data_IF_403533665678
#
_entry.id   IF_403533665678
#
_cell.length_a   1.000
_cell.length_b   1.000
_cell.length_c   1.000
_cell.angle_alpha   90.00
_cell.angle_beta   90.00
_cell.angle_gamma   90.00
#
_symmetry.space_group_name_H-M   'P 1'
#
loop_
_entity.id
_entity.type
_entity.pdbx_description
1 polymer ?
#
# COMPACT_ATOMS: atom_id res chain seq x y z
N UNK A 1 -22.22 -55.26 23.26
CA UNK A 1 -22.50 -54.46 22.13
C UNK A 1 -23.24 -53.30 22.59
N UNK A 2 -22.56 -52.21 21.85
CA UNK A 2 -22.04 -51.06 22.06
C UNK A 2 -22.60 -50.08 20.96
N UNK A 3 -23.63 -49.79 21.37
CA UNK A 3 -24.57 -48.30 20.45
C UNK A 3 -24.31 -47.28 20.83
N UNK A 4 -22.89 -46.76 20.10
CA UNK A 4 -22.40 -45.94 20.07
C UNK A 4 -21.98 -44.86 18.78
N UNK A 5 -22.75 -45.57 17.61
CA UNK A 5 -22.08 -45.47 16.51
C UNK A 5 -23.09 -44.40 15.82
N UNK A 6 -24.08 -43.50 16.17
CA UNK A 6 -25.68 -43.29 15.79
C UNK A 6 -25.86 -41.64 16.11
N UNK A 7 -25.19 -41.12 16.64
CA UNK A 7 -25.32 -39.51 16.58
C UNK A 7 -24.19 -38.70 16.31
N UNK A 8 -23.62 -39.23 14.58
CA UNK A 8 -22.71 -38.14 13.97
C UNK A 8 -24.26 -37.69 13.15
N UNK A 9 -24.18 -36.58 14.12
CA UNK A 9 -25.21 -35.36 13.68
C UNK A 9 -24.60 -35.11 11.86
N UNK A 10 -24.83 -35.61 11.03
CA UNK A 10 -24.95 -34.98 9.43
C UNK A 10 -25.12 -33.25 10.06
N UNK A 11 -23.74 -33.00 10.61
CA UNK A 11 -23.70 -31.25 10.44
C UNK A 11 -23.79 -30.66 8.64
N UNK A 12 -25.61 -30.96 7.63
CA UNK A 12 -25.63 -30.78 6.31
C UNK A 12 -25.03 -29.22 6.69
N UNK A 13 -24.31 -29.20 5.41
CA UNK A 13 -23.68 -27.52 5.01
C UNK A 13 -24.94 -27.01 4.44
N UNK A 14 -25.51 -25.76 6.00
CA UNK A 14 -25.97 -25.12 5.95
C UNK A 14 -25.34 -23.57 4.90
N UNK A 15 -26.33 -22.61 3.98
CA UNK A 15 -25.99 -21.93 3.71
C UNK A 15 -25.56 -21.00 4.23
N UNK A 16 -24.59 -20.14 3.50
CA UNK A 16 -23.99 -18.76 3.82
C UNK A 16 -22.27 -18.95 4.37
N UNK A 17 -21.94 -18.01 4.74
CA UNK A 17 -20.18 -17.51 4.80
C UNK A 17 -20.01 -18.01 6.61
N UNK A 18 -19.17 -18.85 6.80
CA UNK A 18 -18.77 -19.07 7.95
C UNK A 18 -17.62 -19.26 8.20
N UNK A 19 -17.00 -18.42 9.47
CA UNK A 19 -15.64 -18.18 9.95
C UNK A 19 -15.80 -17.90 11.27
N UNK A 20 -14.65 -16.91 12.23
CA UNK A 20 -14.48 -17.06 13.38
C UNK A 20 -14.87 -15.75 13.89
N UNK A 21 -15.35 -15.13 14.94
CA UNK A 21 -15.80 -13.82 14.86
C UNK A 21 -14.21 -13.07 15.18
N UNK A 22 -13.84 -12.10 14.86
CA UNK A 22 -12.98 -11.10 15.59
C UNK A 22 -13.37 -9.66 16.24
N UNK A 23 -13.53 -9.69 17.23
CA UNK A 23 -14.30 -8.50 17.44
C UNK A 23 -13.74 -7.06 17.52
N UNK A 24 -13.49 -6.22 16.89
CA UNK A 24 -13.41 -4.71 17.16
C UNK A 24 -13.64 -4.67 18.25
N UNK A 25 -12.60 -4.00 19.59
CA UNK A 25 -12.84 -3.34 20.85
C UNK A 25 -12.08 -1.93 20.75
N UNK A 26 -11.14 -1.97 19.92
CA UNK A 26 -10.50 -0.12 20.17
C UNK A 26 -10.32 -0.04 18.51
N UNK A 27 -10.39 1.11 17.54
CA UNK A 27 -9.91 1.30 16.62
C UNK A 27 -8.87 0.72 16.11
N UNK A 28 -8.15 0.23 14.72
CA UNK A 28 -7.37 -0.73 14.52
C UNK A 28 -6.74 -2.37 15.14
N UNK A 29 -7.46 -1.90 16.28
CA UNK A 29 -7.28 -3.50 17.36
C UNK A 29 -7.79 -4.64 16.52
N UNK A 30 -8.49 -4.99 15.65
CA UNK A 30 -9.63 -5.98 15.07
C UNK A 30 -8.06 -6.49 13.45
N UNK A 31 -7.54 -5.74 13.11
CA UNK A 31 -6.72 -5.73 12.02
C UNK A 31 -5.53 -6.19 12.15
N UNK A 32 -4.99 -6.49 13.84
CA UNK A 32 -3.86 -7.24 14.33
C UNK A 32 -4.39 -8.79 14.43
N UNK A 33 -5.48 -8.61 14.53
CA UNK A 33 -6.10 -10.06 15.28
C UNK A 33 -6.66 -11.22 14.47
N UNK A 34 -7.26 -10.41 13.11
CA UNK A 34 -7.75 -11.62 11.75
C UNK A 34 -6.91 -11.84 11.15
N UNK A 35 -7.64 -13.19 11.22
CA UNK A 35 -6.57 -13.97 10.11
C UNK A 35 -7.51 -14.62 8.87
N UNK A 36 -6.93 -15.28 7.59
CA UNK A 36 -7.71 -15.89 6.60
C UNK A 36 -8.40 -17.01 6.96
N UNK A 37 -9.82 -16.35 6.89
CA UNK A 37 -11.31 -17.08 6.91
C UNK A 37 -12.21 -16.55 8.25
N UNK A 38 -11.25 -15.39 9.27
CA UNK A 38 -12.36 -15.05 10.33
C UNK A 38 -13.64 -13.79 9.40
N UNK A 39 -14.34 -14.21 10.39
CA UNK A 39 -15.78 -13.11 10.21
C UNK A 39 -15.05 -11.60 11.11
N UNK A 40 -14.81 -10.53 10.46
CA UNK A 40 -14.54 -9.36 10.97
C UNK A 40 -15.84 -8.79 11.97
N UNK A 41 -16.00 -8.01 13.25
CA UNK A 41 -17.28 -8.24 13.82
C UNK A 41 -16.63 -6.51 14.18
N UNK A 42 -17.40 -5.31 13.06
CA UNK A 42 -17.56 -3.85 13.21
C UNK A 42 -17.87 -3.55 14.03
N UNK A 43 -17.86 -1.76 14.81
CA UNK A 43 -19.07 -0.57 15.02
C UNK A 43 -18.62 0.58 14.40
N UNK A 44 -18.58 0.57 12.70
CA UNK A 44 -17.87 1.72 11.92
C UNK A 44 -19.02 2.27 11.53
N UNK A 45 -19.73 3.42 11.78
CA UNK A 45 -20.17 4.68 11.09
C UNK A 45 -19.39 5.01 9.81
N UNK A 46 -19.99 4.45 8.64
CA UNK A 46 -19.02 5.05 7.38
C UNK A 46 -17.79 4.42 7.36
N UNK A 47 -17.82 3.03 6.86
CA UNK A 47 -16.66 2.19 6.46
C UNK A 47 -15.79 2.68 5.45
N UNK A 48 -14.54 3.18 5.90
CA UNK A 48 -13.83 3.88 5.08
C UNK A 48 -13.11 2.68 4.24
N UNK A 49 -12.58 3.06 2.75
CA UNK A 49 -11.93 2.32 2.06
C UNK A 49 -10.69 1.62 2.70
N UNK A 50 -9.39 2.13 3.41
CA UNK A 50 -8.73 1.77 3.97
C UNK A 50 -8.41 0.57 5.03
N UNK A 51 -9.68 0.54 5.70
CA UNK A 51 -10.04 -0.29 6.88
C UNK A 51 -10.71 -1.57 5.36
N UNK A 52 -11.64 -1.62 4.45
CA UNK A 52 -11.96 -2.44 4.04
C UNK A 52 -10.73 -3.17 2.89
N UNK A 53 -9.83 -2.45 2.25
CA UNK A 53 -8.16 -2.84 2.24
C UNK A 53 -7.78 -3.48 3.04
N UNK A 54 -7.65 -3.26 4.18
CA UNK A 54 -6.60 -4.33 5.40
C UNK A 54 -7.32 -5.44 5.68
N UNK A 55 -8.64 -5.50 5.93
CA UNK A 55 -9.64 -6.58 5.75
C UNK A 55 -9.51 -7.22 4.57
N UNK A 56 -9.81 -7.34 3.21
CA UNK A 56 -9.67 -7.83 2.09
C UNK A 56 -7.55 -8.52 2.05
N UNK A 57 -6.98 -7.32 2.42
CA UNK A 57 -5.27 -7.98 2.85
C UNK A 57 -5.08 -9.16 4.21
N UNK A 58 -5.95 -8.95 4.72
CA UNK A 58 -6.40 -10.06 6.07
C UNK A 58 -6.81 -11.82 5.92
N UNK A 59 -7.85 -11.41 4.55
CA UNK A 59 -8.14 -12.57 4.07
C UNK A 59 -9.39 -13.21 4.51
N UNK A 60 -10.02 -12.37 5.06
CA UNK A 60 -11.51 -11.79 5.81
C UNK A 60 -12.46 -12.73 4.94
N UNK A 61 -13.42 -13.70 5.34
CA UNK A 61 -14.48 -14.16 4.65
C UNK A 61 -16.11 -13.54 5.02
N UNK A 62 -16.09 -12.88 5.49
CA UNK A 62 -17.03 -11.77 6.08
C UNK A 62 -16.84 -10.61 6.73
N UNK A 63 -17.60 -9.67 6.57
CA UNK A 63 -17.67 -8.57 7.81
C UNK A 63 -18.99 -8.52 8.52
N UNK A 64 -19.02 -7.98 9.83
CA UNK A 64 -20.71 -8.14 10.35
C UNK A 64 -20.06 -6.17 10.85
N UNK A 65 -20.94 -5.32 10.45
CA UNK A 65 -20.71 -4.03 10.91
C UNK A 65 -22.14 -3.50 11.87
N UNK A 66 -21.66 -3.47 13.31
CA UNK A 66 -23.04 -2.66 14.26
C UNK A 66 -23.64 -1.19 13.37
N UNK A 67 -22.68 -0.81 12.89
CA UNK A 67 -23.37 0.41 12.29
C UNK A 67 -23.96 0.24 10.94
N UNK A 68 -24.27 1.51 10.29
CA UNK A 68 -24.37 2.09 8.97
C UNK A 68 -22.95 2.21 8.63
N UNK A 69 -22.75 1.15 7.35
CA UNK A 69 -21.12 1.04 6.84
C UNK A 69 -21.36 2.24 5.48
N UNK A 70 -22.63 2.92 5.11
CA UNK A 70 -22.84 3.98 4.46
C UNK A 70 -23.97 4.68 4.81
N UNK A 71 -23.70 5.92 5.91
CA UNK A 71 -24.53 7.09 6.52
C UNK A 71 -25.49 7.63 5.81
N UNK A 72 -25.09 8.12 4.47
CA UNK A 72 -25.45 9.23 3.84
C UNK A 72 -25.13 10.33 3.74
N UNK A 73 -23.96 10.48 4.70
CA UNK A 73 -23.15 11.34 4.65
C UNK A 73 -21.88 11.80 3.47
N UNK A 74 -21.22 10.66 3.98
CA UNK A 74 -20.27 10.03 2.74
C UNK A 74 -20.27 8.88 1.51
N UNK A 75 -20.10 9.06 0.42
CA UNK A 75 -20.03 8.20 -0.37
C UNK A 75 -18.90 7.11 0.23
N UNK A 76 -18.74 6.44 1.09
CA UNK A 76 -17.95 5.79 1.37
C UNK A 76 -17.39 4.75 0.48
N UNK A 77 -16.18 4.43 0.85
CA UNK A 77 -15.90 3.02 -0.59
C UNK A 77 -15.80 1.92 -0.03
N UNK A 78 -15.60 1.46 1.46
CA UNK A 78 -15.40 0.18 1.99
C UNK A 78 -16.30 -0.81 1.69
N UNK A 79 -17.52 -0.56 1.53
CA UNK A 79 -18.31 -1.53 1.26
C UNK A 79 -18.36 -2.18 -0.21
N UNK A 80 -18.25 -1.21 -1.19
CA UNK A 80 -17.92 -1.97 -2.81
C UNK A 80 -16.27 -2.70 -2.75
N UNK A 81 -15.59 -2.40 -1.82
CA UNK A 81 -14.35 -3.05 -1.55
C UNK A 81 -14.51 -4.16 -1.43
N UNK A 82 -15.14 -4.58 -0.21
CA UNK A 82 -15.35 -5.86 0.33
C UNK A 82 -16.03 -6.45 -0.61
N UNK A 83 -17.46 -6.05 -1.17
CA UNK A 83 -18.28 -6.81 -2.19
C UNK A 83 -17.25 -7.13 -3.11
N UNK A 84 -16.28 -6.52 -3.53
CA UNK A 84 -15.44 -6.03 -5.21
C UNK A 84 -14.53 -7.36 -4.84
N UNK A 85 -13.99 -8.00 -3.25
CA UNK A 85 -13.48 -8.81 -3.18
C UNK A 85 -14.33 -10.14 -2.49
N UNK A 86 -15.37 -10.17 -3.13
CA UNK A 86 -16.60 -11.65 -2.40
C UNK A 86 -16.44 -11.51 -1.28
N UNK A 87 -16.32 -10.61 -0.69
CA UNK A 87 -16.62 -10.85 1.28
C UNK A 87 -17.78 -10.39 1.39
N UNK A 88 -18.61 -11.20 2.70
CA UNK A 88 -20.05 -11.37 2.93
C UNK A 88 -20.30 -10.00 3.43
N UNK A 89 -21.17 -8.78 3.48
CA UNK A 89 -21.08 -7.72 4.24
C UNK A 89 -22.86 -7.88 4.86
N UNK A 90 -22.79 -8.10 6.13
CA UNK A 90 -23.98 -7.61 7.26
C UNK A 90 -23.94 -6.28 8.13
N UNK A 91 -24.86 -5.86 7.12
CA UNK A 91 -24.93 -4.11 7.98
C UNK A 91 -25.79 -3.71 8.94
N UNK A 92 -25.81 -2.47 9.94
CA UNK A 92 -26.74 -2.06 10.66
C UNK A 92 -26.80 -3.46 11.46
N UNK A 93 -26.21 -4.09 12.35
CA UNK A 93 -26.71 -5.36 13.38
C UNK A 93 -27.10 -4.74 14.40
N UNK A 94 -26.83 -3.54 14.85
CA UNK A 94 -26.84 -2.78 16.10
C UNK A 94 -25.87 -3.18 17.09
N UNK A 95 -25.54 -2.01 17.79
CA UNK A 95 -24.11 -2.04 18.84
C UNK A 95 -24.24 -2.99 19.63
N UNK A 96 -25.61 -3.63 20.35
CA UNK A 96 -25.64 -4.95 21.15
C UNK A 96 -25.37 -5.75 20.91
N UNK A 97 -24.87 -6.17 19.64
CA UNK A 97 -24.75 -7.45 18.82
C UNK A 97 -23.24 -7.77 19.16
N UNK A 98 -22.30 -6.43 18.82
CA UNK A 98 -20.61 -6.34 19.25
C UNK A 98 -20.09 -7.44 20.82
N UNK A 99 -21.46 -6.76 21.65
CA UNK A 99 -21.64 -6.94 23.25
C UNK A 99 -21.94 -8.31 23.72
N UNK A 100 -22.71 -8.59 22.90
CA UNK A 100 -23.42 -10.49 23.51
C UNK A 100 -22.89 -11.45 22.48
N UNK A 101 -21.90 -10.93 21.93
CA UNK A 101 -20.91 -12.33 21.23
C UNK A 101 -19.43 -12.47 21.83
N UNK A 102 -19.12 -13.13 22.08
CA UNK A 102 -16.94 -13.13 22.47
C UNK A 102 -16.58 -13.42 21.00
N UNK A 103 -15.24 -12.81 21.34
CA UNK A 103 -13.96 -12.88 20.01
C UNK A 103 -13.81 -15.10 20.65
N UNK A 104 -14.09 -15.31 19.02
CA UNK A 104 -13.44 -16.26 18.71
C UNK A 104 -14.71 -17.78 18.60
N UNK A 105 -15.86 -16.80 19.01
CA UNK A 105 -17.01 -17.59 18.01
C UNK A 105 -17.10 -18.03 16.66
N UNK A 106 -17.56 -19.04 16.41
CA UNK A 106 -17.94 -19.59 15.12
C UNK A 106 -19.25 -18.82 14.97
N UNK A 107 -19.15 -18.17 13.77
CA UNK A 107 -20.83 -17.71 13.19
C UNK A 107 -21.09 -17.81 11.54
N UNK A 108 -21.84 -17.66 11.81
CA UNK A 108 -22.26 -17.99 10.28
C UNK A 108 -23.23 -16.69 9.53
N UNK A 109 -22.55 -16.48 8.47
CA UNK A 109 -23.77 -15.22 7.93
C UNK A 109 -24.77 -16.06 7.16
N UNK A 110 -25.62 -15.65 6.70
CA UNK A 110 -27.21 -15.88 5.90
C UNK A 110 -28.26 -14.79 5.73
N UNK A 111 -28.55 -14.40 4.40
CA UNK A 111 -29.03 -13.47 4.32
C UNK A 111 -29.37 -12.40 5.39
N UNK A 112 -28.71 -11.81 5.86
CA UNK A 112 -28.81 -10.72 6.66
C UNK A 112 -28.34 -11.01 8.09
N UNK A 113 -29.16 -12.57 8.19
CA UNK A 113 -28.97 -13.21 9.68
C UNK A 113 -27.00 -13.39 10.44
N UNK A 114 -26.79 -13.31 11.07
CA UNK A 114 -25.91 -13.79 11.99
C UNK A 114 -26.31 -14.93 13.20
N UNK A 115 -25.59 -15.91 13.14
CA UNK A 115 -26.16 -17.30 13.39
C UNK A 115 -24.91 -17.60 14.26
N UNK A 116 -24.65 -18.32 15.53
CA UNK A 116 -24.30 -19.20 16.32
C UNK A 116 -24.94 -20.85 16.03
N UNK A 117 -24.28 -21.74 15.48
CA UNK A 117 -24.44 -22.59 15.03
C UNK A 117 -25.87 -22.94 14.55
N UNK A 118 -27.34 -23.15 14.65
CA UNK A 118 -28.74 -22.61 13.84
C UNK A 118 -29.38 -21.83 14.43
N UNK A 119 -29.02 -21.04 15.83
CA UNK A 119 -29.69 -19.91 16.69
C UNK A 119 -29.33 -18.53 15.77
N UNK A 120 -30.00 -17.66 15.40
CA UNK A 120 -29.54 -16.51 15.13
C UNK A 120 -29.74 -15.64 16.55
N UNK A 121 -28.10 -15.02 16.49
CA UNK A 121 -28.39 -14.05 17.73
C UNK A 121 -28.10 -12.55 16.78
N UNK A 122 -27.99 -11.97 15.56
CA UNK A 122 -28.31 -11.30 14.90
C UNK A 122 -28.77 -10.99 13.99
N UNK A 123 -29.26 -9.84 13.16
CA UNK A 123 -29.71 -10.08 12.30
C UNK A 123 -29.46 -8.09 11.76
N UNK A 124 -28.98 -7.73 10.39
CA UNK A 124 -28.96 -6.87 10.03
C UNK A 124 -28.82 -6.84 8.45
N UNK A 125 -28.74 -5.71 7.84
CA UNK A 125 -28.83 -5.79 5.96
C UNK A 125 -27.77 -6.61 5.40
N UNK A 126 -28.45 -7.66 4.52
CA UNK A 126 -27.17 -8.23 3.83
C UNK A 126 -26.81 -7.35 2.61
N UNK A 127 -25.63 -6.60 2.70
CA UNK A 127 -25.20 -5.86 1.26
C UNK A 127 -24.91 -6.53 0.25
N UNK A 128 -25.65 -6.01 -1.15
CA UNK A 128 -25.35 -6.57 -2.37
C UNK A 128 -24.55 -5.25 -3.10
N UNK A 129 -24.03 -5.81 -4.39
CA UNK A 129 -23.31 -4.65 -5.28
C UNK A 129 -24.51 -3.62 -5.89
N UNK A 130 -25.46 -3.96 -5.33
CA UNK A 130 -26.86 -3.32 -6.37
C UNK A 130 -27.52 -2.25 -5.00
N UNK A 131 -27.53 -2.69 -3.52
CA UNK A 131 -27.96 -1.62 -2.91
C UNK A 131 -26.41 -0.98 -2.00
N UNK A 132 -25.70 -1.35 -2.64
CA UNK A 132 -24.62 -0.41 -2.19
C UNK A 132 -23.78 0.89 -3.32
N UNK A 133 -24.59 0.40 -4.30
CA UNK A 133 -24.48 1.62 -5.47
C UNK A 133 -25.70 2.44 -5.41
N UNK A 134 -26.96 2.05 -4.59
CA UNK A 134 -27.85 3.07 -4.41
C UNK A 134 -27.60 3.68 -3.40
N UNK A 135 -27.14 3.17 -1.99
CA UNK A 135 -26.65 3.89 -0.72
C UNK A 135 -25.39 5.06 -1.42
N UNK A 136 -24.37 4.81 -2.15
CA UNK A 136 -23.34 5.87 -2.72
C UNK A 136 -24.16 6.56 -3.32
N UNK A 137 -25.11 6.89 -4.30
CA UNK A 137 -25.86 7.50 -4.80
C UNK A 137 -27.09 8.49 -4.31
N UNK A 138 -27.07 7.64 -3.31
CA UNK A 138 -28.15 8.82 -1.84
C UNK A 138 -27.28 9.47 -1.37
N UNK A 139 -25.88 8.81 -0.86
CA UNK A 139 -24.65 9.75 0.09
C UNK A 139 -24.06 11.15 -1.18
N UNK A 140 -24.16 10.93 -2.21
CA UNK A 140 -23.44 11.90 -3.24
C UNK A 140 -24.40 12.72 -2.98
N UNK A 141 -25.84 12.72 -3.22
CA UNK A 141 -27.01 13.59 -3.48
C UNK A 141 -26.58 14.64 -1.93
N UNK A 142 -26.59 14.15 -0.51
CA UNK A 142 -26.22 14.49 0.61
C UNK A 142 -25.32 15.18 0.78
N UNK A 143 -24.16 15.09 -0.13
CA UNK A 143 -22.65 15.52 0.23
C UNK A 143 -22.53 17.12 0.28
N UNK A 144 -23.49 18.22 -0.13
CA UNK A 144 -23.36 19.31 -0.27
C UNK A 144 -22.73 20.12 0.83
N UNK A 145 -23.42 20.17 1.86
CA UNK A 145 -22.80 20.61 3.23
C UNK A 145 -21.67 20.09 3.48
N UNK A 146 -21.28 18.85 3.04
CA UNK A 146 -20.10 18.28 3.09
C UNK A 146 -19.22 19.11 2.62
N UNK A 147 -19.08 19.55 1.09
CA UNK A 147 -18.50 20.49 0.37
C UNK A 147 -17.69 21.60 0.90
N UNK A 148 -19.22 22.43 1.46
CA UNK A 148 -19.38 23.80 2.28
C UNK A 148 -18.29 23.29 3.49
N UNK A 149 -18.07 22.45 4.46
CA UNK A 149 -17.47 22.31 5.34
C UNK A 149 -16.09 22.04 4.75
N UNK A 150 -15.99 21.30 4.18
CA UNK A 150 -14.35 20.73 3.55
C UNK A 150 -13.70 22.48 2.48
N UNK A 151 -14.75 23.45 2.13
CA UNK A 151 -14.12 24.56 1.64
C UNK A 151 -14.22 25.54 2.86
N UNK A 152 -14.80 25.43 3.70
CA UNK A 152 -14.32 26.34 4.86
C UNK A 152 -13.05 25.84 5.36
N UNK A 153 -12.90 24.46 5.77
CA UNK A 153 -11.33 23.85 6.15
C UNK A 153 -10.13 24.33 5.12
N UNK A 154 -10.66 24.16 3.97
CA UNK A 154 -9.48 24.22 3.36
C UNK A 154 -8.78 25.98 3.26
N UNK A 155 -10.35 26.74 3.57
CA UNK A 155 -9.30 28.21 3.45
C UNK A 155 -8.92 28.52 5.00
N UNK A 156 -9.42 27.74 6.32
CA UNK A 156 -8.68 27.91 7.41
C UNK A 156 -7.28 27.63 6.95
N UNK A 157 -7.03 25.87 6.76
CA UNK A 157 -5.91 25.31 6.81
C UNK A 157 -5.09 26.26 5.90
N UNK A 158 -5.40 26.83 4.77
CA UNK A 158 -4.26 27.58 3.91
C UNK A 158 -4.15 29.34 4.55
N UNK A 159 -5.02 29.49 5.36
CA UNK A 159 -4.52 31.22 6.24
C UNK A 159 -3.60 30.42 7.53
N UNK A 160 -3.66 28.81 7.76
CA UNK A 160 -2.86 28.93 9.21
C UNK A 160 -1.52 28.10 8.45
N UNK A 161 -1.70 27.48 7.51
CA UNK A 161 0.09 26.85 6.99
C UNK A 161 0.36 27.78 5.64
N UNK A 162 -0.27 29.04 5.53
CA UNK A 162 -0.10 30.13 4.12
C UNK A 162 1.05 29.69 3.67
N UNK A 163 2.79 30.18 4.89
CA UNK A 163 3.76 30.48 4.46
C UNK A 163 4.31 28.91 4.15
N UNK A 164 4.10 27.97 4.64
CA UNK A 164 4.77 26.86 4.21
C UNK A 164 3.90 26.28 2.68
N UNK A 165 2.52 26.53 2.44
CA UNK A 165 1.59 26.08 1.29
C UNK A 165 2.48 26.81 0.47
N UNK A 166 2.25 28.16 0.41
CA UNK A 166 2.48 29.06 -0.76
C UNK A 166 4.40 29.15 -1.03
N UNK A 167 5.09 29.75 0.53
CA UNK A 167 6.07 30.37 -0.06
C UNK A 167 7.51 28.95 0.48
N UNK A 168 6.69 27.75 1.14
CA UNK A 168 7.56 26.74 1.59
C UNK A 168 8.15 27.24 2.69
N UNK A 169 8.26 27.76 3.44
CA UNK A 169 8.80 28.36 4.65
C UNK A 169 8.69 27.60 5.91
N UNK A 170 9.02 27.10 6.60
CA UNK A 170 8.93 26.44 7.98
C UNK A 170 9.54 24.67 7.62
N UNK A 171 10.00 24.56 6.60
CA UNK A 171 10.59 22.95 6.06
C UNK A 171 12.02 23.00 6.72
N UNK A 172 12.20 22.00 7.50
CA UNK A 172 13.20 21.61 7.90
C UNK A 172 14.33 21.24 6.99
N UNK A 173 15.85 21.85 7.26
CA UNK A 173 16.71 21.40 6.40
C UNK A 173 17.01 20.04 6.24
N UNK A 174 17.39 19.22 5.11
CA UNK A 174 18.00 18.10 5.04
C UNK A 174 19.39 17.74 5.37
N UNK A 175 20.36 17.32 5.68
CA UNK A 175 21.61 16.37 5.39
C UNK A 175 21.35 15.58 3.92
N UNK A 176 20.60 15.27 3.58
CA UNK A 176 20.19 14.39 2.12
C UNK A 176 19.72 15.63 1.05
N UNK A 177 20.92 14.99 0.44
CA UNK A 177 20.63 16.48 -0.77
C UNK A 177 19.17 15.59 -1.62
N UNK A 178 18.29 16.49 -2.34
CA UNK A 178 17.55 16.24 -2.78
C UNK A 178 17.49 17.32 -4.09
N UNK A 179 18.36 18.22 -4.28
CA UNK A 179 18.16 18.79 -5.40
C UNK A 179 18.37 18.71 -6.92
N UNK A 180 17.78 18.73 -7.58
CA UNK A 180 17.74 18.17 -9.45
C UNK A 180 17.43 16.85 -9.06
N UNK A 181 17.42 16.07 -7.92
CA UNK A 181 17.12 14.51 -7.99
C UNK A 181 15.75 14.14 -7.90
N UNK A 182 15.68 13.21 -9.03
CA UNK A 182 14.17 12.45 -8.61
C UNK A 182 13.89 11.81 -6.70
N UNK A 183 12.75 11.75 -6.71
CA UNK A 183 12.54 11.16 -5.36
C UNK A 183 11.43 10.36 -5.44
N UNK A 184 11.59 8.97 -4.62
CA UNK A 184 10.66 8.11 -4.39
C UNK A 184 10.14 8.06 -3.26
N UNK A 185 8.40 8.54 -3.16
CA UNK A 185 8.22 8.36 -1.58
C UNK A 185 7.04 7.69 -1.44
N UNK A 186 7.41 6.45 -0.34
CA UNK A 186 6.62 5.54 -0.19
C UNK A 186 5.96 5.56 1.38
N UNK A 187 4.61 5.83 0.35
CA UNK A 187 3.47 5.60 1.58
C UNK A 187 2.91 4.45 2.14
N UNK A 188 2.67 3.70 3.11
CA UNK A 188 1.47 3.04 3.20
C UNK A 188 0.27 3.08 3.07
N UNK A 189 -0.65 2.21 2.25
CA UNK A 189 -1.53 2.20 0.92
C UNK A 189 -1.94 0.41 0.43
N UNK A 190 -2.77 0.62 0.14
CA UNK A 190 -2.91 -0.56 -0.42
C UNK A 190 -2.71 -1.22 -1.76
N UNK A 191 -1.48 -2.76 -1.43
CA UNK A 191 -0.89 -2.87 -2.44
C UNK A 191 0.64 -2.30 -2.74
N UNK A 192 1.09 -0.92 -2.09
CA UNK A 192 2.48 -0.71 -2.30
C UNK A 192 3.46 -1.08 -1.76
N UNK A 193 3.25 -2.45 -1.65
CA UNK A 193 4.85 -3.21 -1.64
C UNK A 193 4.78 -3.95 -3.20
N UNK A 194 3.62 -4.33 -3.87
CA UNK A 194 3.75 -4.91 -4.80
C UNK A 194 4.04 -3.76 -6.10
N UNK A 195 3.51 -2.60 -5.60
CA UNK A 195 3.90 -1.40 -6.81
C UNK A 195 5.08 -1.15 -6.66
N UNK A 196 5.78 -1.11 -5.35
CA UNK A 196 7.34 -0.93 -5.45
C UNK A 196 8.12 -1.83 -5.88
N UNK A 197 7.82 -3.49 -5.77
CA UNK A 197 8.57 -4.36 -6.38
C UNK A 197 8.43 -4.06 -8.03
N UNK A 198 7.34 -3.49 -8.53
CA UNK A 198 7.09 -3.25 -10.19
C UNK A 198 8.09 -2.14 -10.61
N UNK A 199 8.58 -1.21 -9.35
CA UNK A 199 9.53 0.35 -9.70
C UNK A 199 11.01 -0.02 -9.48
N UNK A 200 11.48 -1.47 -9.60
CA UNK A 200 12.71 -2.29 -9.20
C UNK A 200 13.65 -1.54 -10.04
N UNK A 201 13.29 -1.37 -11.17
CA UNK A 201 14.23 -1.22 -12.48
C UNK A 201 14.31 0.37 -12.81
N UNK A 202 13.32 0.89 -12.06
CA UNK A 202 13.37 2.38 -12.55
C UNK A 202 14.80 2.90 -11.15
N UNK A 203 14.23 2.48 -9.63
CA UNK A 203 14.98 2.87 -8.55
C UNK A 203 16.03 2.46 -9.31
N UNK A 204 16.58 1.38 -9.42
CA UNK A 204 18.25 1.08 -10.20
C UNK A 204 18.47 1.80 -11.34
N UNK A 205 18.03 2.65 -12.07
CA UNK A 205 18.22 2.90 -13.13
C UNK A 205 18.20 4.32 -12.77
N UNK A 206 17.47 5.10 -11.92
CA UNK A 206 17.52 6.44 -12.00
C UNK A 206 18.14 6.84 -10.73
N UNK A 207 18.23 5.87 -9.74
CA UNK A 207 19.14 5.99 -8.26
C UNK A 207 17.94 6.89 -7.33
N UNK A 208 16.69 7.64 -7.13
CA UNK A 208 16.08 8.36 -6.63
C UNK A 208 16.37 8.41 -5.17
N UNK A 209 16.07 9.35 -4.94
CA UNK A 209 16.22 9.39 -3.27
C UNK A 209 15.38 9.13 -2.51
N UNK A 210 15.28 8.25 -1.43
CA UNK A 210 13.95 7.61 -0.95
C UNK A 210 13.82 7.86 0.12
N UNK A 211 12.33 8.19 0.39
CA UNK A 211 11.54 8.69 1.75
C UNK A 211 10.31 8.03 1.62
N UNK A 212 10.75 6.97 2.76
CA UNK A 212 9.56 6.11 3.51
C UNK A 212 9.11 6.91 4.64
N UNK A 213 7.11 7.01 4.37
CA UNK A 213 6.26 7.52 4.87
C UNK A 213 6.03 6.29 6.05
N UNK A 214 6.11 7.12 7.43
CA UNK A 214 5.80 5.58 8.39
C UNK A 214 6.07 4.45 8.49
N UNK A 215 5.13 3.30 8.44
CA UNK A 215 5.30 2.05 8.02
C UNK A 215 5.94 2.01 6.79
N UNK A 216 5.53 3.15 5.27
CA UNK A 216 6.13 2.61 4.64
C UNK A 216 7.84 2.37 4.19
N UNK A 217 8.39 3.15 5.45
CA UNK A 217 10.10 2.80 5.16
C UNK A 217 10.07 1.66 6.04
N UNK A 218 9.56 0.80 6.27
CA UNK A 218 9.40 -0.96 6.86
C UNK A 218 10.07 -1.62 5.42
N UNK A 219 8.41 -1.25 5.13
CA UNK A 219 8.64 -1.69 3.62
C UNK A 219 9.57 -1.51 2.56
N UNK A 220 9.93 -0.20 2.29
CA UNK A 220 11.31 -0.50 1.80
C UNK A 220 12.15 -1.24 1.94
N UNK A 221 12.92 -1.16 3.66
CA UNK A 221 13.56 -2.06 4.63
C UNK A 221 13.41 -3.55 3.96
N UNK A 222 11.92 -4.11 3.87
CA UNK A 222 12.04 -5.26 3.49
C UNK A 222 12.10 -5.87 2.18
N UNK A 223 11.85 -5.18 1.43
CA UNK A 223 12.38 -4.88 0.15
C UNK A 223 13.93 -4.81 -0.46
N UNK A 224 14.44 -4.46 0.68
CA UNK A 224 16.04 -4.72 0.72
C UNK A 224 16.78 -2.81 0.16
N UNK A 225 16.12 -2.12 0.58
CA UNK A 225 16.38 -0.72 0.66
C UNK A 225 16.53 -0.33 1.50
N UNK A 226 17.63 0.87 1.61
CA UNK A 226 17.80 2.08 2.74
C UNK A 226 16.92 3.36 2.52
N UNK A 227 16.13 3.55 3.02
CA UNK A 227 15.68 4.93 2.89
C UNK A 227 16.91 5.81 2.97
N UNK A 228 16.52 6.70 3.13
CA UNK A 228 17.68 8.06 2.55
C UNK A 228 16.60 8.98 4.07
N UNK A 229 15.43 9.05 3.89
CA UNK A 229 15.04 9.82 5.00
C UNK A 229 13.43 9.56 5.03
N UNK A 230 12.87 9.31 6.29
CA UNK A 230 11.86 8.83 6.91
C UNK A 230 10.92 9.59 7.75
N UNK A 231 9.56 9.87 7.07
CA UNK A 231 8.60 10.85 7.81
C UNK A 231 7.40 10.22 8.66
N UNK A 232 7.11 10.70 9.61
CA UNK A 232 6.05 10.33 10.46
C UNK A 232 6.08 10.27 11.80
N UNK A 233 5.06 9.62 12.07
CA UNK A 233 5.25 8.85 13.43
C UNK A 233 5.77 7.91 14.20
N UNK A 234 7.28 7.99 14.73
CA UNK A 234 7.93 7.31 15.19
C UNK A 234 7.22 5.65 15.56
N UNK A 235 6.45 5.59 16.36
CA UNK A 235 5.20 4.73 17.02
C UNK A 235 4.80 3.87 16.10
N UNK A 236 4.87 3.87 15.06
CA UNK A 236 4.07 3.29 14.01
C UNK A 236 5.55 1.90 13.23
N UNK A 237 6.93 2.80 13.70
CA UNK A 237 8.12 2.69 11.98
C UNK A 237 8.73 1.51 13.21
N UNK A 238 9.17 0.48 12.81
CA UNK A 238 10.17 -0.97 13.90
C UNK A 238 11.42 -0.13 13.97
N UNK A 239 11.67 -0.63 15.28
CA UNK A 239 13.25 0.09 15.73
C UNK A 239 14.28 -0.41 14.85
N UNK A 240 14.17 -1.33 13.99
CA UNK A 240 15.26 -1.73 13.66
C UNK A 240 15.09 -0.73 11.78
N UNK A 241 14.18 -0.18 11.70
CA UNK A 241 13.93 0.77 10.82
C UNK A 241 14.61 2.12 10.81
N UNK A 242 14.10 2.67 12.22
CA UNK A 242 14.24 3.57 12.83
C UNK A 242 15.84 3.87 13.07
N UNK A 243 16.87 3.03 13.50
CA UNK A 243 18.12 2.55 13.31
C UNK A 243 19.11 2.55 12.02
N UNK A 244 18.35 2.47 11.01
CA UNK A 244 19.21 2.19 9.33
C UNK A 244 19.85 3.29 9.14
N UNK A 245 19.90 4.45 9.82
CA UNK A 245 20.87 5.53 9.73
C UNK A 245 20.15 6.36 8.74
N UNK A 246 18.88 6.55 8.39
CA UNK A 246 18.37 7.38 7.57
C UNK A 246 17.85 8.31 8.54
N UNK A 247 17.70 9.87 8.15
CA UNK A 247 17.22 10.83 8.34
C UNK A 247 15.84 11.29 8.51
N UNK A 248 15.85 11.07 10.20
CA UNK A 248 13.94 11.21 10.78
C UNK A 248 13.24 12.36 10.73
N UNK A 249 12.07 12.61 10.10
CA UNK A 249 11.73 14.04 9.95
C UNK A 249 10.37 13.67 11.05
N UNK A 250 10.24 14.04 11.76
CA UNK A 250 8.71 13.73 12.90
C UNK A 250 7.88 15.23 12.33
N UNK A 251 6.76 14.97 12.16
CA UNK A 251 5.95 16.13 12.75
C UNK A 251 5.50 16.54 14.07
N UNK A 252 5.42 17.96 14.00
CA UNK A 252 5.50 18.66 15.33
C UNK A 252 4.14 19.72 15.11
N UNK A 253 3.40 19.96 16.20
CA UNK A 253 2.79 20.93 16.47
C UNK A 253 3.11 22.21 16.15
N UNK A 254 2.34 23.17 15.49
CA UNK A 254 2.88 24.66 15.91
C UNK A 254 3.75 24.99 17.01
N UNK A 255 3.45 24.43 17.73
CA UNK A 255 3.70 25.02 19.09
C UNK A 255 4.89 24.17 19.43
N UNK A 256 5.47 23.38 19.34
CA UNK A 256 6.67 22.75 18.92
C UNK A 256 6.62 21.25 19.33
N UNK A 257 5.36 21.01 20.40
CA UNK A 257 5.49 19.46 20.62
C UNK A 257 5.57 18.53 19.29
N UNK A 258 6.34 17.38 19.38
CA UNK A 258 6.31 16.48 18.79
C UNK A 258 5.54 15.21 18.99
N UNK A 259 5.01 14.38 19.43
CA UNK A 259 4.49 13.45 19.56
C UNK A 259 5.57 12.08 18.80
N UNK A 260 6.36 10.97 19.80
CA UNK A 260 7.37 9.94 19.37
C UNK A 260 8.89 10.41 19.62
N UNK A 261 8.44 11.72 19.76
CA UNK A 261 9.95 12.53 20.06
C UNK A 261 10.76 11.50 20.91
N UNK A 262 10.22 11.14 22.19
CA UNK A 262 11.09 10.55 23.68
C UNK A 262 11.56 9.30 22.73
N UNK A 263 10.51 8.79 22.07
CA UNK A 263 11.42 7.28 21.94
C UNK A 263 12.56 7.39 20.78
N UNK A 264 12.41 8.34 20.24
CA UNK A 264 13.72 8.68 18.96
C UNK A 264 14.63 8.79 20.29
N UNK A 265 15.00 10.18 21.54
CA UNK A 265 16.04 10.02 22.27
C UNK A 265 15.89 8.95 23.10
N UNK A 266 14.86 7.83 23.24
CA UNK A 266 15.29 6.62 24.02
C UNK A 266 16.02 5.99 23.23
N UNK A 267 15.93 5.77 21.81
CA UNK A 267 16.55 5.09 21.34
C UNK A 267 18.24 5.80 20.64
N UNK A 268 18.40 6.67 21.36
CA UNK A 268 19.57 7.59 20.94
C UNK A 268 19.99 7.87 19.73
N UNK A 269 19.05 8.50 18.80
CA UNK A 269 19.21 8.72 17.86
C UNK A 269 18.77 10.22 17.16
N UNK A 270 19.17 11.08 16.61
CA UNK A 270 18.75 12.08 16.34
C UNK A 270 17.90 12.45 15.14
N UNK A 271 16.58 13.37 15.78
CA UNK A 271 15.33 13.41 14.41
C UNK A 271 15.25 15.13 14.28
N UNK A 272 14.59 15.48 13.62
CA UNK A 272 14.65 16.95 12.85
C UNK A 272 13.22 16.70 13.34
N UNK A 273 12.73 18.06 13.50
CA UNK A 273 10.71 18.06 13.97
C UNK A 273 10.59 19.35 12.33
N UNK A 274 9.36 18.68 12.15
CA UNK A 274 8.16 19.56 10.91
C UNK A 274 7.34 20.05 11.87
N UNK A 275 7.55 21.47 12.19
CA UNK A 275 6.31 21.97 12.68
C UNK A 275 5.27 22.52 11.87
N UNK A 276 4.14 21.15 11.50
CA UNK A 276 3.19 21.54 10.64
C UNK A 276 1.70 21.09 10.49
N UNK A 277 0.67 21.07 10.56
CA UNK A 277 -0.62 20.46 10.55
C UNK A 277 -0.82 19.98 9.46
N UNK A 278 -0.18 19.41 8.14
CA UNK A 278 -0.04 18.31 7.32
C UNK A 278 -0.44 17.05 8.26
N UNK A 279 -0.76 16.02 6.81
CA UNK A 279 -0.31 14.69 7.07
C UNK A 279 0.87 14.35 6.60
N UNK A 280 1.75 12.85 7.43
CA UNK A 280 3.07 12.68 7.09
C UNK A 280 3.21 12.64 5.75
N UNK A 281 2.53 12.32 4.56
CA UNK A 281 2.45 11.80 3.62
C UNK A 281 2.73 13.17 2.86
N UNK A 282 2.02 14.10 3.02
CA UNK A 282 1.96 15.41 2.59
C UNK A 282 3.15 16.18 2.85
N UNK A 283 3.58 16.07 4.11
CA UNK A 283 5.24 16.45 4.71
C UNK A 283 6.30 15.83 4.01
N UNK A 284 5.87 14.63 3.56
CA UNK A 284 7.14 13.98 3.02
C UNK A 284 7.24 14.64 1.64
N UNK A 285 5.89 15.20 0.74
CA UNK A 285 5.94 15.99 -0.59
C UNK A 285 6.02 17.06 -0.41
N UNK A 286 6.07 17.63 0.44
CA UNK A 286 6.56 19.68 0.81
C UNK A 286 8.43 19.53 1.05
N UNK A 287 8.48 18.69 1.76
CA UNK A 287 10.24 18.38 1.84
C UNK A 287 10.77 18.11 0.69
N UNK A 288 10.19 17.07 -0.31
CA UNK A 288 10.71 16.98 -1.75
C UNK A 288 10.84 18.39 -2.34
N UNK A 289 9.79 18.86 -2.05
CA UNK A 289 9.74 20.38 -2.87
C UNK A 289 10.42 21.48 -3.15
N UNK A 290 10.43 21.63 -1.66
CA UNK A 290 11.40 22.47 -0.65
C UNK A 290 12.46 22.52 -0.90
N UNK A 291 13.40 21.18 -1.08
CA UNK A 291 14.38 20.61 -1.38
C UNK A 291 14.51 20.73 -3.28
N UNK A 292 13.89 21.33 -3.74
CA UNK A 292 14.00 21.43 -5.36
C UNK A 292 14.04 19.50 -5.73
N UNK A 293 13.67 18.99 -5.44
CA UNK A 293 13.22 17.59 -6.10
C UNK A 293 12.72 18.18 -7.56
N UNK A 294 14.12 17.74 -8.49
CA UNK A 294 13.05 17.06 -10.02
C UNK A 294 11.78 16.49 -10.64
N UNK A 295 11.57 15.57 -9.94
CA UNK A 295 10.49 14.28 -10.06
C UNK A 295 9.77 14.02 -8.78
N UNK A 296 9.08 13.55 -8.68
CA UNK A 296 8.25 13.05 -7.41
C UNK A 296 7.64 11.55 -7.87
N UNK A 297 7.94 10.83 -7.42
CA UNK A 297 7.09 9.48 -7.64
C UNK A 297 6.77 8.98 -6.61
N UNK A 298 5.43 8.95 -6.39
CA UNK A 298 4.35 8.51 -5.21
C UNK A 298 3.71 6.89 -5.73
N UNK A 299 4.09 6.12 -3.95
CA UNK A 299 3.77 4.75 -4.28
C UNK A 299 3.00 4.53 -2.79
N UNK A 300 1.53 4.19 -2.80
CA UNK A 300 0.36 3.98 -1.72
C UNK A 300 -0.31 5.07 -1.48
N UNK A 301 0.33 6.36 -2.52
CA UNK A 301 -0.61 7.24 -2.76
C UNK A 301 -2.00 7.53 -2.92
N UNK A 302 -3.24 6.68 -3.09
CA UNK A 302 -4.48 7.16 -3.79
C UNK A 302 -5.06 8.05 -3.75
N UNK A 303 -5.05 9.03 -4.94
CA UNK A 303 -5.95 10.14 -4.28
C UNK A 303 -6.80 10.62 -6.01
N UNK A 304 -7.89 9.52 -6.08
CA UNK A 304 -8.85 9.71 -7.26
C UNK A 304 -10.24 10.25 -6.22
N UNK A 305 -11.02 10.86 -6.60
CA UNK A 305 -12.19 11.94 -6.48
C UNK A 305 -12.77 11.29 -5.28
N UNK A 306 -13.20 10.15 -5.33
CA UNK A 306 -13.90 8.75 -4.70
C UNK A 306 -13.43 8.57 -3.25
N UNK A 307 -11.74 8.43 -3.01
CA UNK A 307 -10.94 8.51 -1.90
C UNK A 307 -10.91 10.09 -1.55
N UNK A 308 -11.04 10.92 -2.07
CA UNK A 308 -11.20 12.65 -1.63
C UNK A 308 -11.95 12.68 -0.38
N UNK A 309 -13.12 11.50 -1.19
CA UNK A 309 -14.45 12.16 -0.51
C UNK A 309 -14.65 11.14 0.48
N UNK A 310 -14.00 10.26 0.88
CA UNK A 310 -13.81 9.21 1.52
C UNK A 310 -13.96 9.62 3.05
N UNK A 311 -14.71 9.38 3.77
CA UNK A 311 -14.50 10.11 5.44
C UNK A 311 -13.10 9.58 5.83
N UNK A 312 -13.03 8.39 5.96
CA UNK A 312 -12.07 8.07 6.66
C UNK A 312 -10.34 8.10 6.24
N UNK A 313 -10.00 9.15 5.02
CA UNK A 313 -9.16 8.97 4.85
C UNK A 313 -8.49 10.67 4.81
N UNK A 314 -7.01 10.74 4.54
CA UNK A 314 -6.45 11.23 4.70
C UNK A 314 -6.64 12.86 3.27
N UNK A 315 -7.27 11.94 2.15
CA UNK A 315 -7.46 12.36 0.64
C UNK A 315 -8.49 13.54 1.14
N UNK A 316 -9.04 13.53 1.78
CA UNK A 316 -10.09 14.52 2.52
C UNK A 316 -10.07 15.49 3.10
N UNK A 317 -8.69 15.20 3.39
CA UNK A 317 -7.64 16.16 4.04
C UNK A 317 -7.48 17.74 3.50
N UNK A 318 -7.55 19.34 4.05
CA UNK A 318 -6.99 20.09 3.02
C UNK A 318 -6.00 20.57 2.55
N UNK A 319 -5.49 19.62 3.69
CA UNK A 319 -3.39 19.47 3.46
C UNK A 319 -3.15 18.71 2.05
N UNK A 320 -3.95 17.26 2.30
CA UNK A 320 -3.36 16.72 0.65
C UNK A 320 -3.95 17.52 -0.59
N UNK A 321 -4.92 18.12 -0.38
CA UNK A 321 -5.50 18.78 -1.82
C UNK A 321 -4.41 20.05 -1.81
N UNK A 322 -4.24 20.82 -1.38
CA UNK A 322 -3.60 22.13 -1.28
C UNK A 322 -2.10 21.50 -1.48
N UNK A 323 -1.73 20.67 -0.94
CA UNK A 323 0.40 19.95 -0.91
C UNK A 323 -0.41 19.51 -2.74
N UNK A 324 -0.71 18.94 -3.24
CA UNK A 324 -1.14 18.26 -4.65
C UNK A 324 -0.84 19.30 -5.72
N UNK A 325 -2.37 20.64 -5.37
CA UNK A 325 -2.18 21.69 -6.17
C UNK A 325 -0.79 22.08 -6.26
N UNK A 326 -0.23 22.32 -5.29
CA UNK A 326 1.03 23.65 -5.05
C UNK A 326 2.30 22.33 -6.18
N UNK A 327 2.29 21.30 -5.37
CA UNK A 327 2.90 19.87 -6.54
C UNK A 327 2.86 19.76 -7.98
N UNK A 328 1.48 20.10 -8.26
CA UNK A 328 1.82 20.34 -9.54
C UNK A 328 2.01 19.44 -10.54
N UNK A 329 2.95 19.12 -11.45
CA UNK A 329 3.75 18.47 -13.12
C UNK A 329 4.46 17.81 -12.19
N UNK A 330 5.11 17.85 -10.98
CA UNK A 330 6.13 17.57 -10.06
C UNK A 330 5.99 15.77 -9.33
N UNK A 331 4.16 15.62 -9.66
CA UNK A 331 4.00 14.33 -8.87
C UNK A 331 3.90 13.89 -10.31
N UNK A 332 4.04 12.17 -9.92
CA UNK A 332 3.73 10.74 -10.91
C UNK A 332 3.46 9.66 -10.71
N UNK A 333 2.39 9.14 -10.20
CA UNK A 333 2.28 7.57 -9.43
C UNK A 333 3.29 6.63 -10.00
N UNK A 334 3.79 5.80 -9.05
CA UNK A 334 4.57 4.93 -9.35
C UNK A 334 3.71 3.78 -10.43
N UNK A 335 2.48 3.43 -10.34
CA UNK A 335 2.09 2.64 -11.12
C UNK A 335 2.07 3.24 -12.84
N UNK A 336 2.35 4.70 -12.93
CA UNK A 336 2.15 5.26 -14.26
C UNK A 336 3.33 4.91 -14.48
N UNK A 337 4.36 5.35 -13.87
CA UNK A 337 5.85 5.05 -14.40
C UNK A 337 6.26 3.81 -14.33
N UNK A 338 5.93 2.76 -13.83
CA UNK A 338 5.98 1.17 -14.15
C UNK A 338 5.48 0.99 -15.01
N UNK A 339 4.58 1.28 -15.58
CA UNK A 339 3.43 0.98 -16.93
C UNK A 339 4.20 1.49 -18.43
N UNK A 340 5.09 2.63 -17.69
CA UNK A 340 5.65 3.57 -19.23
C UNK A 340 7.03 2.71 -19.12
N UNK A 341 7.64 2.01 -18.12
CA UNK A 341 8.82 1.55 -18.01
C UNK A 341 9.04 -0.04 -18.75
N UNK A 342 7.42 -0.33 -19.12
CA UNK A 342 6.92 -1.68 -19.50
C UNK A 342 7.28 -1.50 -20.62
N UNK A 343 9.04 -2.74 -20.36
CA UNK A 343 9.51 -2.85 -21.99
C UNK A 343 8.96 -3.33 -22.72
N UNK A 344 8.82 -3.19 -24.10
CA UNK A 344 7.88 -3.54 -25.40
C UNK A 344 9.02 -4.53 -25.96
N UNK A 345 10.06 -4.14 -25.59
CA UNK A 345 11.22 -5.41 -26.43
C UNK A 345 11.22 -6.68 -25.78
N UNK A 346 10.97 -7.87 -26.52
CA UNK A 346 11.11 -9.00 -25.54
C UNK A 346 12.24 -9.18 -25.52
N UNK A 347 12.80 -9.75 -24.58
CA UNK A 347 14.36 -10.30 -24.28
C UNK A 347 14.84 -11.25 -25.67
N UNK A 348 13.70 -11.80 -25.99
CA UNK A 348 14.08 -13.03 -27.09
C UNK A 348 14.35 -12.71 -27.90
N UNK A 349 13.80 -10.71 -28.72
CA UNK A 349 14.69 -10.58 -29.48
C UNK A 349 15.85 -9.69 -29.69
N UNK A 350 16.36 -9.12 -28.64
CA UNK A 350 17.51 -9.29 -28.07
C UNK A 350 18.68 -10.14 -28.55
N UNK A 351 17.94 -11.36 -27.69
CA UNK A 351 19.05 -12.47 -27.78
C UNK A 351 19.16 -13.08 -29.57
N UNK A 352 17.75 -13.08 -29.97
CA UNK A 352 17.60 -13.42 -31.30
C UNK A 352 18.72 -12.91 -32.57
N UNK A 353 18.33 -11.39 -32.59
CA UNK A 353 19.44 -9.92 -32.75
C UNK A 353 21.30 -10.29 -32.40
N UNK A 354 21.42 -10.79 -31.22
CA UNK A 354 22.48 -11.46 -31.27
C UNK A 354 23.29 -12.67 -31.84
N UNK A 355 22.29 -13.69 -31.55
CA UNK A 355 22.45 -14.73 -32.47
C UNK A 355 22.74 -14.54 -34.13
N UNK A 356 21.81 -13.87 -34.51
CA UNK A 356 22.39 -13.09 -35.85
C UNK A 356 23.28 -12.73 -36.32
N UNK A 357 23.76 -11.76 -35.32
CA UNK A 357 25.57 -10.81 -35.94
C UNK A 357 26.49 -11.97 -35.32
N UNK A 358 26.13 -12.71 -34.40
CA UNK A 358 27.34 -13.68 -34.44
C UNK A 358 26.68 -14.89 -35.76
N UNK A 359 25.67 -15.32 -35.59
CA UNK A 359 25.95 -16.32 -37.12
C UNK A 359 26.78 -15.64 -38.36
N UNK A 360 26.46 -14.59 -39.05
CA UNK A 360 26.31 -13.41 -39.74
C UNK A 360 27.94 -13.37 -39.65
N UNK A 361 28.56 -13.34 -38.59
CA UNK A 361 30.38 -12.75 -38.50
C UNK A 361 30.85 -14.55 -38.57
N UNK A 362 30.23 -15.40 -38.76
CA UNK A 362 30.82 -16.81 -38.41
C UNK A 362 30.79 -17.21 -39.98
N UNK A 363 29.67 -16.77 -40.62
CA UNK A 363 29.31 -16.94 -42.14
C UNK A 363 30.24 -16.33 -42.56
N UNK A 364 30.59 -14.94 -42.48
CA UNK A 364 31.92 -13.79 -42.68
C UNK A 364 32.91 -14.34 -42.90
N UNK A 365 33.41 -15.36 -42.11
CA UNK A 365 35.01 -15.55 -41.76
C UNK A 365 34.72 -17.18 -42.34
N UNK A 366 33.84 -17.91 -42.40
CA UNK A 366 33.45 -19.61 -43.09
C UNK A 366 34.02 -19.11 -45.02
N UNK A 367 33.47 -18.00 -45.34
CA UNK A 367 33.44 -17.13 -46.96
C UNK A 367 34.48 -16.36 -47.17
N UNK A 368 35.12 -15.95 -46.42
CA UNK A 368 36.57 -15.02 -46.30
C UNK A 368 37.83 -16.24 -46.31
N UNK A 369 38.40 -15.64 -47.01
CA UNK A 369 40.48 -16.55 -46.66
C UNK A 369 40.54 -16.56 -45.40
N UNK A 370 40.18 -16.05 -44.35
CA UNK A 370 40.89 -15.64 -43.51
C UNK A 370 40.28 -17.07 -42.76
N UNK A 371 38.72 -17.65 -43.06
CA UNK A 371 38.10 -18.75 -42.42
C UNK A 371 39.12 -19.74 -42.64
N UNK A 372 39.76 -20.06 -43.83
CA UNK A 372 40.75 -21.14 -43.86
C UNK A 372 41.60 -21.36 -42.54
N UNK A 373 42.37 -20.40 -42.83
CA UNK A 373 43.43 -19.88 -41.74
C UNK A 373 43.01 -20.00 -40.26
N UNK A 374 41.99 -19.48 -40.21
CA UNK A 374 41.64 -19.47 -38.45
C UNK A 374 41.38 -20.91 -38.23
N UNK A 375 40.51 -22.01 -39.27
CA UNK A 375 39.92 -23.07 -39.22
C UNK A 375 41.81 -23.96 -38.98
N UNK A 376 42.80 -23.59 -39.82
CA UNK A 376 43.96 -24.27 -39.54
C UNK A 376 44.55 -24.31 -37.94
N UNK A 377 44.50 -22.95 -37.42
CA UNK A 377 44.76 -22.69 -35.98
C UNK A 377 44.15 -22.84 -34.79
N UNK A 378 42.77 -23.40 -35.33
CA UNK A 378 41.57 -23.93 -34.55
C UNK A 378 42.09 -25.55 -34.62
N UNK A 379 42.61 -26.45 -35.13
CA UNK A 379 42.60 -27.49 -35.47
C UNK A 379 43.88 -27.90 -34.93
N UNK A 380 44.90 -26.76 -34.84
CA UNK A 380 46.11 -27.19 -34.72
C UNK A 380 46.46 -27.29 -32.98
N UNK A 381 45.46 -25.76 -32.61
CA UNK A 381 45.45 -26.03 -30.78
C UNK A 381 44.70 -27.47 -30.83
N UNK A 382 43.73 -27.70 -31.17
CA UNK A 382 42.76 -28.82 -30.47
C UNK A 382 43.90 -29.57 -30.90
N UNK A 383 44.62 -30.42 -31.71
CA UNK A 383 45.51 -31.06 -31.73
C UNK A 383 46.51 -31.07 -30.48
N UNK A 384 47.51 -29.91 -30.34
CA UNK A 384 48.22 -29.64 -28.87
C UNK A 384 47.39 -30.05 -28.22
N UNK A 385 46.25 -30.27 -27.51
CA UNK A 385 45.19 -30.37 -26.54
C UNK A 385 45.06 -31.63 -26.41
N UNK A 386 44.63 -32.34 -27.18
CA UNK A 386 44.30 -33.38 -27.24
C UNK A 386 45.66 -34.52 -27.10
N UNK A 387 46.94 -34.28 -27.39
CA UNK A 387 47.96 -34.55 -27.57
C UNK A 387 48.83 -34.39 -26.08
N UNK A 388 48.37 -33.59 -25.37
CA UNK A 388 48.73 -32.89 -23.86
C UNK A 388 47.90 -34.07 -22.91
N UNK A 389 46.43 -34.13 -23.24
CA UNK A 389 45.66 -34.85 -22.78
C UNK A 389 46.63 -36.26 -22.75
N UNK A 390 46.65 -36.84 -23.99
CA UNK A 390 46.89 -38.50 -23.79
C UNK A 390 48.54 -38.55 -23.10
N UNK A 391 49.00 -37.34 -23.08
CA UNK A 391 50.80 -37.64 -22.26
C UNK A 391 50.70 -37.21 -20.92
N UNK A 392 49.06 -37.29 -20.81
CA UNK A 392 48.78 -37.18 -19.08
C UNK A 392 48.41 -38.53 -18.35
N UNK A 393 47.90 -39.46 -19.23
CA UNK A 393 47.51 -40.61 -19.12
C UNK A 393 48.14 -41.99 -19.67
N UNK A 394 49.35 -41.51 -20.41
CA UNK A 394 50.42 -42.75 -20.11
C UNK A 394 51.46 -42.25 -18.95
#
# INVERSE_FOLDING_TARGET
MKLSGLLARQQGNLPGVVGIARIERRSDDVLRRVRPGDIAVLDHADLDRRTAEALVSAGVVGVVNAAPSISGRYPNLGPDVLLSAGIALVDSVGPEFARQIKDGTKLRLHEGGVFVGEREVGRGTAQDADSVADLLIEAKAGMSAQLEAFSANTIEFLRRERTLILDGIGVPDLSASLEDRPVLVLAPGYGHADDLKRLRKYIREYRPVLIGVESGADVLREAGYKPDVIVGDPDVISTETLKCGAELVIPAHLDGHAPGLERIQDLGIGAVTFPASGNPEDLALLLADAHKASLVVTVGFHATLGEFLDSGRSGSNPSTFLTRLRMGSKIVDGRAVAALQRSRTPTSAVVLLIAAVLLAVVVALLVSGLGTAFMHVVADLGGQVAAYFKGLLT
#
